data_IF_055649577866
#
_entry.id   IF_055649577866
#
_cell.length_a   1.000
_cell.length_b   1.000
_cell.length_c   1.000
_cell.angle_alpha   90.00
_cell.angle_beta   90.00
_cell.angle_gamma   90.00
#
_symmetry.space_group_name_H-M   'P 1'
#
loop_
_entity.id
_entity.type
_entity.pdbx_description
1 polymer ?
#
# COMPACT_ATOMS: atom_id res chain seq x y z
N UNK A 1 -2.63 26.57 -30.00
CA UNK A 1 -1.08 26.39 -29.75
C UNK A 1 -0.78 24.98 -29.09
N UNK A 2 -0.02 24.67 -29.50
CA UNK A 2 -0.09 22.83 -29.43
C UNK A 2 1.10 23.29 -28.12
N UNK A 3 0.71 22.86 -26.91
CA UNK A 3 1.24 22.24 -25.58
C UNK A 3 1.84 21.34 -25.36
N UNK A 4 3.18 20.82 -25.69
CA UNK A 4 3.55 19.97 -25.65
C UNK A 4 3.27 19.11 -24.27
N UNK A 5 2.56 18.48 -24.05
CA UNK A 5 2.34 17.33 -22.68
C UNK A 5 3.52 17.36 -22.11
N UNK A 6 3.94 17.77 -20.97
CA UNK A 6 5.01 17.39 -20.03
C UNK A 6 4.76 15.98 -19.44
N UNK A 7 5.92 15.30 -19.83
CA UNK A 7 5.58 13.93 -19.08
C UNK A 7 6.45 14.20 -17.54
N UNK A 8 5.04 13.82 -16.59
CA UNK A 8 5.00 13.75 -15.00
C UNK A 8 6.17 13.22 -14.78
N UNK A 9 6.44 13.11 -13.45
CA UNK A 9 7.12 11.93 -12.79
C UNK A 9 5.73 11.39 -11.77
N UNK A 10 5.94 9.86 -11.73
CA UNK A 10 4.98 9.25 -10.87
C UNK A 10 4.78 10.09 -9.18
N UNK A 11 5.20 10.69 -8.85
CA UNK A 11 5.14 11.34 -7.76
C UNK A 11 3.98 12.77 -8.18
N UNK A 12 4.30 13.79 -9.39
CA UNK A 12 3.65 14.72 -10.06
C UNK A 12 2.51 14.12 -10.42
N UNK A 13 1.99 12.62 -11.13
CA UNK A 13 0.93 12.56 -11.13
C UNK A 13 0.01 12.21 -10.00
N UNK A 14 0.44 11.29 -9.48
CA UNK A 14 0.18 11.43 -7.79
C UNK A 14 -0.80 12.31 -7.14
N UNK A 15 0.02 13.43 -7.12
CA UNK A 15 -0.21 14.65 -6.60
C UNK A 15 -1.23 15.29 -7.49
N UNK A 16 -1.34 15.15 -8.41
CA UNK A 16 -2.20 15.67 -9.33
C UNK A 16 -3.74 15.73 -9.02
N UNK A 17 -3.83 14.01 -8.85
CA UNK A 17 -5.68 13.42 -8.91
C UNK A 17 -5.50 13.23 -7.14
N UNK A 18 -4.73 13.38 -6.55
CA UNK A 18 -5.06 13.52 -5.11
C UNK A 18 -4.29 12.44 -4.50
N UNK A 19 -3.26 11.78 -5.18
CA UNK A 19 -2.61 10.42 -4.67
C UNK A 19 -1.07 11.24 -4.84
N UNK A 20 -0.65 10.16 -3.79
CA UNK A 20 0.77 10.69 -3.64
C UNK A 20 2.25 9.73 -4.49
N UNK A 21 1.32 8.96 -5.43
CA UNK A 21 2.30 8.27 -6.45
C UNK A 21 1.47 7.82 -7.36
N UNK A 22 2.37 7.44 -8.68
CA UNK A 22 1.44 7.25 -9.50
C UNK A 22 0.95 5.51 -9.24
N UNK A 23 1.61 5.14 -8.14
CA UNK A 23 1.29 3.55 -7.81
C UNK A 23 -0.44 3.54 -7.82
N UNK A 24 -0.11 4.81 -6.62
CA UNK A 24 -1.41 4.87 -6.07
C UNK A 24 -2.89 5.19 -7.16
N UNK A 25 -2.87 6.08 -7.91
CA UNK A 25 -3.23 6.29 -8.85
C UNK A 25 -3.40 5.16 -9.35
N UNK A 26 -2.69 4.39 -10.58
CA UNK A 26 -2.80 2.90 -11.00
C UNK A 26 -3.63 2.14 -10.14
N UNK A 27 -3.50 1.61 -8.80
CA UNK A 27 -4.63 0.87 -8.54
C UNK A 27 -5.80 1.19 -8.09
N UNK A 28 -5.87 3.05 -7.95
CA UNK A 28 -7.14 3.45 -7.59
C UNK A 28 -8.12 3.43 -9.12
N UNK A 29 -6.93 3.43 -10.58
CA UNK A 29 -8.00 3.20 -11.32
C UNK A 29 -8.37 1.88 -11.68
N UNK A 30 -7.49 0.56 -11.42
CA UNK A 30 -7.91 -0.68 -11.91
C UNK A 30 -8.99 -1.00 -10.52
N UNK A 31 -9.63 -0.50 -9.59
CA UNK A 31 -10.34 -0.22 -8.78
C UNK A 31 -11.89 -0.15 -8.93
N UNK A 32 -11.75 1.55 -9.87
CA UNK A 32 -12.48 1.80 -10.45
C UNK A 32 -12.87 1.07 -11.77
N UNK A 33 -12.35 0.51 -12.40
CA UNK A 33 -12.32 -0.30 -13.88
C UNK A 33 -13.21 -1.63 -13.19
N UNK A 34 -12.84 -2.18 -12.35
CA UNK A 34 -13.45 -3.26 -11.90
C UNK A 34 -14.55 -3.47 -11.05
N UNK A 35 -15.33 -2.50 -11.15
CA UNK A 35 -16.03 -1.51 -10.23
C UNK A 35 -16.45 -1.45 -8.81
N UNK A 36 -15.09 -1.91 -8.47
CA UNK A 36 -15.00 -2.20 -6.41
C UNK A 36 -15.13 -0.56 -5.78
N UNK A 37 -16.10 -0.86 -5.09
CA UNK A 37 -16.39 0.55 -3.71
C UNK A 37 -14.93 -0.17 -3.32
N UNK A 38 -14.67 1.51 -3.33
CA UNK A 38 -13.15 1.72 -2.18
C UNK A 38 -13.13 3.09 -1.89
N UNK A 39 -12.79 3.17 -0.29
CA UNK A 39 -12.48 4.55 0.34
C UNK A 39 -10.70 4.33 0.08
N UNK A 40 -10.41 5.80 0.34
CA UNK A 40 -8.85 5.99 -0.45
C UNK A 40 -8.54 6.92 1.15
N UNK A 41 -7.27 6.59 1.86
CA UNK A 41 -6.69 7.23 2.65
C UNK A 41 -8.43 7.91 3.54
N UNK A 42 -9.23 7.17 4.27
CA UNK A 42 -10.09 7.46 5.01
C UNK A 42 -10.40 7.10 5.94
N UNK A 43 -10.31 5.64 6.06
CA UNK A 43 -9.98 4.67 7.39
C UNK A 43 -8.42 5.08 8.05
N UNK A 44 -8.67 5.74 9.71
CA UNK A 44 -7.65 5.90 10.51
C UNK A 44 -7.92 4.57 11.12
N UNK A 45 -6.45 3.82 11.62
CA UNK A 45 -6.44 2.71 13.00
C UNK A 45 -5.38 3.23 13.87
N UNK A 46 -5.87 3.31 15.08
CA UNK A 46 -4.73 3.84 16.00
C UNK A 46 -4.40 2.46 16.11
N UNK A 47 -2.90 2.64 16.56
CA UNK A 47 -1.60 1.70 17.04
C UNK A 47 -0.80 2.23 18.39
N UNK A 48 -0.17 1.60 18.95
CA UNK A 48 0.56 1.84 20.21
C UNK A 48 1.66 1.45 19.71
N UNK A 49 2.70 2.82 19.84
CA UNK A 49 4.50 2.01 19.50
C UNK A 49 4.23 2.35 21.33
N UNK A 50 6.09 1.58 21.24
CA UNK A 50 6.09 1.72 22.89
C UNK A 50 5.95 3.12 23.37
N UNK A 51 5.32 3.65 24.43
CA UNK A 51 5.35 5.16 24.82
C UNK A 51 3.99 5.74 24.06
N UNK A 52 4.02 5.65 22.65
CA UNK A 52 3.02 6.93 22.04
C UNK A 52 1.79 5.77 21.49
N UNK A 53 0.63 6.62 20.81
CA UNK A 53 -0.39 6.00 19.84
C UNK A 53 -0.28 6.96 18.93
N UNK A 54 0.13 6.07 17.72
CA UNK A 54 0.25 6.49 16.42
C UNK A 54 -1.06 5.89 15.99
N UNK A 55 -1.64 6.77 14.47
CA UNK A 55 -3.03 6.18 13.74
C UNK A 55 -2.41 5.98 12.42
N UNK A 56 -2.34 4.76 11.40
CA UNK A 56 -2.29 4.33 10.34
C UNK A 56 -3.49 4.37 9.69
N UNK A 57 -3.34 4.77 8.31
CA UNK A 57 -4.37 5.20 7.27
C UNK A 57 -3.76 4.39 6.00
N UNK A 58 -4.22 2.89 6.15
CA UNK A 58 -4.42 2.14 4.95
C UNK A 58 -4.70 3.46 3.87
N UNK A 59 -3.78 2.86 2.30
CA UNK A 59 -4.61 3.60 1.23
C UNK A 59 -5.85 3.28 0.88
N UNK A 60 -6.15 1.61 0.80
CA UNK A 60 -7.42 1.14 -0.41
C UNK A 60 -8.25 0.58 1.63
N UNK A 61 -9.33 0.89 1.39
CA UNK A 61 -10.44 0.13 2.06
C UNK A 61 -11.24 -0.65 1.13
N UNK A 62 -11.49 -1.45 0.68
CA UNK A 62 -12.68 -2.31 0.14
C UNK A 62 -13.41 -2.42 0.98
N UNK A 63 -14.42 -1.82 0.64
CA UNK A 63 -15.62 -2.24 1.90
C UNK A 63 -16.80 -3.49 1.99
N UNK A 64 -16.52 -4.01 0.84
CA UNK A 64 -17.51 -5.18 0.63
C UNK A 64 -16.73 -6.37 1.21
N UNK A 65 -15.54 -6.49 0.98
CA UNK A 65 -14.47 -7.63 0.92
C UNK A 65 -13.95 -7.65 2.58
N UNK A 66 -13.86 -6.57 2.62
CA UNK A 66 -13.15 -6.16 4.30
C UNK A 66 -11.85 -5.88 3.79
N UNK A 67 -11.14 -6.05 2.60
CA UNK A 67 -9.67 -6.11 2.54
C UNK A 67 -9.01 -4.29 2.38
N UNK A 68 -7.83 -4.50 2.82
CA UNK A 68 -7.32 -3.22 3.09
C UNK A 68 -5.88 -3.45 2.11
N UNK A 69 -6.23 -2.42 1.37
CA UNK A 69 -4.99 -2.72 0.00
C UNK A 69 -4.01 -1.22 0.83
N UNK A 70 -2.48 -1.43 1.07
CA UNK A 70 -1.24 -0.85 1.18
C UNK A 70 -0.43 -0.75 0.30
N UNK A 71 0.05 0.24 -0.61
CA UNK A 71 0.62 0.58 -1.80
C UNK A 71 2.36 0.95 -1.15
N UNK A 72 3.16 0.02 -1.84
CA UNK A 72 4.69 0.48 -1.60
C UNK A 72 5.65 1.02 -2.79
N UNK A 73 6.42 1.53 -3.09
CA UNK A 73 7.48 1.87 -3.60
C UNK A 73 8.88 0.95 -2.63
N UNK A 74 8.68 1.55 -1.94
CA UNK A 74 10.19 1.87 -0.76
C UNK A 74 9.17 1.39 0.63
N UNK A 75 9.69 0.29 0.87
CA UNK A 75 9.23 -0.34 2.09
C UNK A 75 10.22 -0.60 3.07
N UNK A 76 10.44 0.92 3.77
CA UNK A 76 11.40 1.26 4.68
C UNK A 76 11.49 0.34 5.95
N UNK A 77 12.42 0.65 6.81
CA UNK A 77 12.40 -0.29 7.95
C UNK A 77 11.04 0.39 9.32
N UNK A 78 11.23 2.10 8.84
CA UNK A 78 9.73 2.35 9.82
C UNK A 78 8.72 1.77 9.28
N UNK A 79 8.37 1.63 8.00
CA UNK A 79 7.18 0.96 7.50
C UNK A 79 7.11 -0.50 8.02
N UNK A 80 8.28 -0.93 8.38
CA UNK A 80 8.08 -2.65 8.40
C UNK A 80 7.48 -2.92 10.06
N UNK A 81 8.34 -1.49 10.85
CA UNK A 81 7.82 -1.53 11.75
C UNK A 81 6.85 -1.04 12.21
N UNK A 82 6.34 -0.36 11.97
CA UNK A 82 4.94 0.02 11.88
C UNK A 82 3.88 -1.43 11.60
N UNK A 83 4.03 -1.76 10.40
CA UNK A 83 3.45 -2.88 9.84
C UNK A 83 3.07 -4.08 10.61
N UNK A 84 4.72 -4.04 11.74
CA UNK A 84 4.34 -5.33 12.68
C UNK A 84 3.79 -4.90 13.98
N UNK A 85 3.84 -3.44 14.60
CA UNK A 85 2.65 -3.55 15.40
C UNK A 85 1.36 -3.30 14.95
N UNK A 86 1.03 -2.98 14.02
CA UNK A 86 -0.39 -3.52 13.45
C UNK A 86 -0.41 -4.38 12.98
N UNK A 87 -0.05 -5.29 12.95
CA UNK A 87 -0.22 -7.47 12.70
C UNK A 87 -1.02 -7.57 14.15
N UNK A 88 0.00 -7.05 15.27
CA UNK A 88 0.06 -7.23 16.54
C UNK A 88 -1.29 -7.37 17.04
N UNK A 89 -1.78 -5.33 16.91
CA UNK A 89 -2.73 -4.87 17.47
C UNK A 89 -3.96 -5.13 16.92
N UNK A 90 -3.96 -5.33 15.59
CA UNK A 90 -5.29 -6.06 14.78
C UNK A 90 -4.83 -7.03 14.06
N UNK A 91 -4.89 -8.44 14.58
CA UNK A 91 -4.33 -9.41 13.52
C UNK A 91 -5.73 -10.28 13.15
N UNK A 92 -6.90 -9.78 13.04
CA UNK A 92 -7.67 -9.76 12.57
C UNK A 92 -8.24 -9.27 11.13
N UNK A 93 -7.85 -8.36 10.74
CA UNK A 93 -7.50 -7.39 9.84
C UNK A 93 -6.71 -8.12 8.49
N UNK A 94 -7.71 -7.84 7.52
CA UNK A 94 -7.34 -8.32 5.77
C UNK A 94 -6.15 -7.03 5.40
N UNK A 95 -4.79 -6.61 5.64
CA UNK A 95 -4.04 -6.10 4.95
C UNK A 95 -3.33 -6.54 3.94
N UNK A 96 -3.46 -6.32 2.84
CA UNK A 96 -2.52 -6.98 1.69
C UNK A 96 -1.90 -5.60 1.09
N UNK A 97 0.05 -6.48 0.49
CA UNK A 97 0.42 -5.19 0.18
C UNK A 97 0.13 -5.32 -1.36
N UNK A 98 0.51 -4.04 -1.69
CA UNK A 98 0.70 -3.73 -3.71
C UNK A 98 2.06 -3.25 -3.86
N UNK A 99 3.41 -4.07 -3.46
CA UNK A 99 4.68 -3.19 -4.24
C UNK A 99 4.87 -2.83 -5.81
N UNK A 100 6.06 -2.00 -5.83
CA UNK A 100 6.41 -1.79 -7.24
C UNK A 100 7.19 -3.18 -7.69
N UNK A 101 7.92 -3.25 -6.97
CA UNK A 101 8.73 -4.30 -6.95
C UNK A 101 8.82 -5.31 -5.32
N UNK A 102 8.14 -6.25 -5.44
CA UNK A 102 8.21 -7.13 -4.23
C UNK A 102 9.53 -8.10 -3.42
N UNK A 103 10.71 -8.19 -4.63
CA UNK A 103 12.20 -8.99 -4.88
C UNK A 103 13.21 -7.79 -4.40
N UNK A 104 12.26 -6.64 -4.13
CA UNK A 104 13.18 -5.63 -3.43
C UNK A 104 14.08 -6.19 -2.43
N UNK A 105 15.21 -5.65 -1.77
CA UNK A 105 15.37 -6.42 -0.64
C UNK A 105 15.35 -5.48 0.68
N UNK A 106 15.12 -5.91 2.10
CA UNK A 106 14.94 -4.94 2.27
C UNK A 106 15.70 -4.24 2.97
N UNK A 107 17.19 -4.44 2.94
CA UNK A 107 18.48 -3.33 3.43
C UNK A 107 19.69 -3.91 2.05
N UNK A 108 20.38 -3.54 2.04
CA UNK A 108 21.81 -3.81 1.50
C UNK A 108 22.67 -4.91 1.72
N UNK A 109 22.39 -5.36 2.72
CA UNK A 109 22.87 -6.84 3.53
C UNK A 109 22.51 -7.21 4.19
N UNK A 110 20.61 -7.63 3.80
CA UNK A 110 19.71 -8.87 3.98
C UNK A 110 19.50 -9.55 2.61
N UNK A 111 19.35 -11.00 2.56
CA UNK A 111 18.73 -11.35 1.49
C UNK A 111 17.16 -11.22 1.97
N UNK A 112 16.58 -10.93 2.21
CA UNK A 112 14.96 -10.67 2.59
C UNK A 112 14.16 -10.04 1.98
N UNK A 113 13.83 -10.43 0.97
CA UNK A 113 12.88 -9.34 -0.04
C UNK A 113 11.50 -8.91 0.70
N UNK A 114 11.33 -7.89 -0.41
CA UNK A 114 9.75 -7.16 0.51
C UNK A 114 8.44 -8.03 0.50
N UNK A 115 8.71 -9.12 -0.30
CA UNK A 115 7.50 -9.58 -0.37
C UNK A 115 7.91 -11.37 0.72
N UNK A 116 9.02 -11.81 0.47
CA UNK A 116 9.77 -12.81 2.04
C UNK A 116 9.43 -11.73 3.23
N UNK A 117 9.24 -10.60 3.65
CA UNK A 117 8.80 -10.37 4.83
C UNK A 117 7.24 -10.16 4.85
N UNK A 118 6.85 -9.93 4.21
CA UNK A 118 5.47 -9.99 3.96
C UNK A 118 4.79 -11.46 4.10
N UNK A 119 5.44 -12.49 3.88
CA UNK A 119 5.32 -13.87 4.22
C UNK A 119 5.00 -14.21 5.70
N UNK A 120 6.97 -13.89 5.93
CA UNK A 120 6.91 -14.06 7.29
C UNK A 120 5.81 -13.73 8.35
N UNK A 121 5.38 -12.23 8.06
CA UNK A 121 4.89 -11.60 9.14
C UNK A 121 2.88 -11.60 8.89
N UNK A 122 2.39 -12.72 7.79
CA UNK A 122 1.69 -13.01 7.71
C UNK A 122 0.59 -12.24 6.98
N UNK A 123 1.23 -11.10 5.85
CA UNK A 123 0.64 -10.36 5.24
C UNK A 123 0.25 -10.82 3.39
N UNK A 124 -0.44 -10.71 2.90
CA UNK A 124 -0.54 -11.37 1.44
C UNK A 124 0.19 -9.96 0.77
N UNK A 125 0.43 -10.31 -0.71
CA UNK A 125 1.02 -8.89 -1.45
C UNK A 125 1.10 -9.10 -3.48
N UNK A 126 1.21 -8.27 -4.17
CA UNK A 126 1.20 -8.45 -5.24
C UNK A 126 1.96 -7.85 -5.79
N UNK A 127 2.66 -7.50 -6.90
CA UNK A 127 3.68 -6.56 -7.56
C UNK A 127 2.38 -5.84 -8.91
N UNK A 128 2.46 -4.55 -8.70
CA UNK A 128 1.91 -3.21 -9.83
C UNK A 128 0.63 -3.70 -10.00
N UNK A 129 -0.32 -4.89 -9.67
CA UNK A 129 -1.68 -5.17 -10.01
C UNK A 129 -2.15 -5.38 -9.13
N UNK A 130 -3.87 -5.34 -8.79
CA UNK A 130 -4.80 -5.74 -8.06
C UNK A 130 -4.73 -7.37 -8.67
N UNK A 131 -4.58 -8.45 -8.14
CA UNK A 131 -4.87 -9.68 -8.27
C UNK A 131 -6.75 -9.86 -8.56
N UNK A 132 -7.37 -10.45 -9.48
CA UNK A 132 -8.63 -10.87 -9.76
C UNK A 132 -9.30 -10.85 -8.06
N UNK A 133 -8.64 -12.01 -7.87
CA UNK A 133 -9.41 -12.68 -6.55
C UNK A 133 -9.60 -11.65 -5.07
N UNK A 134 -8.65 -10.61 -5.77
CA UNK A 134 -8.95 -9.94 -4.32
C UNK A 134 -10.15 -8.17 -5.07
N UNK A 135 -10.68 -8.37 -5.94
CA UNK A 135 -11.56 -7.48 -6.35
C UNK A 135 -13.53 -8.30 -6.15
#
# INVERSE_FOLDING_TARGET
>A
MYRRKLRLTSKQVGIRYGFRSGLEESIAKELKDNRVVYEFEKTKLKYTKPQKIHTYTPDFHLTKKKIFIETKGLFTTQDRQKMKFIREQYPNLDIRFIFSNSRARISKKSKTTYGMWCERYGYKYADKHVPKDWL
#
